data_IF_605212969844
#
_entry.id   IF_605212969844
#
_cell.length_a   1.000
_cell.length_b   1.000
_cell.length_c   1.000
_cell.angle_alpha   90.00
_cell.angle_beta   90.00
_cell.angle_gamma   90.00
#
_symmetry.space_group_name_H-M   'P 1'
#
loop_
_entity.id
_entity.type
_entity.pdbx_description
1 polymer ?
#
# COMPACT_ATOMS: atom_id res chain seq x y z
N UNK A 1 -27.71 -6.31 -8.83
CA UNK A 1 -27.51 -6.10 -8.10
C UNK A 1 -26.31 -4.67 -7.66
N UNK A 2 -26.10 -4.55 -6.69
CA UNK A 2 -25.31 -3.70 -6.57
C UNK A 2 -24.47 -3.98 -6.71
N UNK A 3 -23.25 -2.76 -7.48
CA UNK A 3 -21.83 -2.82 -7.59
C UNK A 3 -21.67 -1.70 -6.10
N UNK A 4 -22.54 -1.44 -4.99
CA UNK A 4 -22.12 -0.47 -4.06
C UNK A 4 -20.78 -0.62 -3.85
N UNK A 5 -19.83 0.19 -4.12
CA UNK A 5 -18.59 0.39 -3.91
C UNK A 5 -18.49 1.16 -2.22
N UNK A 6 -18.41 0.29 -1.30
CA UNK A 6 -18.31 1.10 0.22
C UNK A 6 -16.97 0.99 0.66
N UNK A 7 -16.74 1.66 1.99
CA UNK A 7 -15.61 0.99 2.59
C UNK A 7 -14.55 -0.24 2.70
N UNK A 8 -15.81 -1.03 3.11
CA UNK A 8 -15.21 -2.76 3.12
C UNK A 8 -15.18 -3.36 1.88
N UNK A 9 -15.65 -2.65 0.31
CA UNK A 9 -15.03 -2.97 -0.76
C UNK A 9 -13.84 -2.54 -0.93
N UNK A 10 -13.23 -1.08 -0.67
CA UNK A 10 -11.87 -0.54 -0.65
C UNK A 10 -11.00 -1.36 0.57
N UNK A 11 -11.03 -1.60 1.79
CA UNK A 11 -10.59 -2.44 2.22
C UNK A 11 -9.61 -3.74 1.88
N UNK A 12 -11.26 -4.45 1.23
CA UNK A 12 -10.54 -5.66 0.69
C UNK A 12 -9.62 -5.52 -0.68
N UNK A 13 -10.23 -4.42 -1.15
CA UNK A 13 -8.94 -4.17 -2.34
C UNK A 13 -7.27 -3.76 -1.87
N UNK A 14 -7.30 -3.10 -0.65
CA UNK A 14 -6.19 -2.87 0.24
C UNK A 14 -5.62 -3.71 0.60
N UNK A 15 -6.49 -4.65 1.46
CA UNK A 15 -5.81 -6.01 1.66
C UNK A 15 -5.39 -6.74 0.65
N UNK A 16 -5.72 -6.89 -0.65
CA UNK A 16 -5.27 -7.93 -1.26
C UNK A 16 -4.00 -7.39 -2.15
N UNK A 17 -3.65 -6.15 -2.25
CA UNK A 17 -2.47 -5.75 -2.43
C UNK A 17 -1.37 -5.69 -1.25
N UNK A 18 -1.86 -5.54 0.17
CA UNK A 18 -0.93 -5.13 0.86
C UNK A 18 -0.69 -7.09 1.15
N UNK A 19 -1.12 -7.63 0.70
CA UNK A 19 -0.78 -9.55 0.78
C UNK A 19 0.46 -9.65 -0.23
N UNK A 20 -0.12 -8.86 -1.76
CA UNK A 20 0.68 -9.35 -2.73
C UNK A 20 2.46 -8.74 -2.15
N UNK A 21 2.24 -7.43 -1.70
CA UNK A 21 3.15 -6.97 -1.43
C UNK A 21 4.49 -8.23 -0.65
N UNK A 22 3.21 -8.65 0.63
CA UNK A 22 4.14 -9.50 1.74
C UNK A 22 4.98 -10.76 0.91
N UNK A 23 3.81 -11.27 -0.13
CA UNK A 23 4.40 -12.28 -0.63
C UNK A 23 5.77 -11.75 -1.74
N UNK A 24 6.03 -11.12 -1.86
CA UNK A 24 6.48 -10.39 -2.86
C UNK A 24 7.89 -10.43 -1.85
N UNK A 25 7.95 -9.43 -0.75
CA UNK A 25 8.70 -9.09 0.34
C UNK A 25 9.91 -10.35 1.01
N UNK A 26 9.25 -11.69 0.99
CA UNK A 26 9.98 -12.64 1.28
C UNK A 26 11.32 -12.81 0.39
N UNK A 27 11.45 -12.56 -0.70
CA UNK A 27 12.41 -12.92 -1.48
C UNK A 27 13.19 -11.03 -1.83
N UNK A 28 12.39 -10.41 -1.59
CA UNK A 28 12.83 -8.96 -1.76
C UNK A 28 14.09 -8.27 -1.27
N UNK A 29 15.12 -8.19 -1.96
CA UNK A 29 16.36 -7.67 -1.70
C UNK A 29 16.19 -6.19 -2.37
N UNK A 30 17.44 -5.24 -1.16
CA UNK A 30 17.23 -3.95 -2.45
C UNK A 30 17.93 -3.63 -3.45
N UNK A 31 19.03 -4.76 -3.96
CA UNK A 31 20.05 -4.67 -4.92
C UNK A 31 18.12 -5.83 -6.04
N UNK A 32 17.95 -6.39 -5.94
CA UNK A 32 16.39 -7.17 -6.70
C UNK A 32 15.75 -5.85 -6.67
N UNK A 33 14.76 -4.80 -6.03
CA UNK A 33 14.17 -4.59 -6.25
C UNK A 33 15.13 -3.22 -6.92
N UNK A 34 15.89 -2.88 -7.29
CA UNK A 34 16.90 -1.63 -8.01
C UNK A 34 16.82 -1.98 -9.10
N UNK A 35 17.38 -3.45 -9.45
CA UNK A 35 17.85 -3.90 -10.70
C UNK A 35 16.21 -4.92 -11.29
N UNK A 36 15.37 -5.35 -11.20
CA UNK A 36 14.85 -6.15 -11.59
C UNK A 36 14.08 -4.76 -11.94
N UNK A 37 13.30 -4.73 -13.09
CA UNK A 37 12.71 -3.66 -13.58
C UNK A 37 11.19 -3.78 -13.56
N UNK A 38 11.03 -4.89 -13.85
CA UNK A 38 9.28 -5.60 -13.77
C UNK A 38 9.10 -5.86 -12.87
N UNK A 39 9.96 -6.56 -11.70
CA UNK A 39 9.45 -6.34 -10.28
C UNK A 39 8.98 -4.82 -9.49
N UNK A 40 10.03 -3.93 -9.60
CA UNK A 40 10.03 -3.31 -9.26
C UNK A 40 8.20 -2.04 -9.56
N UNK A 41 8.65 -2.49 -11.11
CA UNK A 41 7.03 -1.89 -11.78
C UNK A 41 5.55 -2.66 -10.85
N UNK A 42 5.75 -3.46 -10.54
CA UNK A 42 4.69 -4.26 -9.76
C UNK A 42 4.58 -4.20 -8.11
N UNK A 43 6.19 -3.79 -7.54
CA UNK A 43 5.27 -3.74 -6.17
C UNK A 43 4.94 -2.05 -6.67
N UNK A 44 5.52 -1.16 -7.31
CA UNK A 44 5.23 0.20 -6.91
C UNK A 44 3.74 0.61 -7.46
N UNK A 45 3.16 -0.74 -8.78
CA UNK A 45 1.52 -0.22 -9.16
C UNK A 45 0.62 -0.78 -7.81
N UNK A 46 1.45 -1.61 -6.78
CA UNK A 46 0.44 -2.17 -5.54
C UNK A 46 0.76 -0.93 -4.53
N UNK A 47 1.72 -0.70 -4.37
CA UNK A 47 2.00 0.59 -3.31
C UNK A 47 1.01 1.79 -3.98
N UNK A 48 0.84 1.93 -5.35
CA UNK A 48 0.00 3.28 -5.54
C UNK A 48 -1.31 2.89 -5.70
N UNK A 49 -2.05 1.54 -5.63
CA UNK A 49 -3.34 1.05 -5.61
C UNK A 49 -3.61 1.45 -4.08
N UNK A 50 -2.73 0.66 -3.13
CA UNK A 50 -3.20 0.77 -1.58
C UNK A 50 -3.87 2.41 -1.29
N UNK A 51 -2.23 3.29 -1.68
CA UNK A 51 -2.70 4.66 -1.81
C UNK A 51 -3.69 5.32 -2.36
N UNK A 52 -4.07 4.98 -3.26
CA UNK A 52 -5.33 5.78 -3.87
C UNK A 52 -6.54 4.71 -3.37
N UNK A 53 -6.78 3.27 -3.09
CA UNK A 53 -7.91 3.16 -2.57
C UNK A 53 -8.49 4.05 -1.21
N UNK A 54 -7.09 4.13 -0.55
CA UNK A 54 -7.24 4.63 0.69
C UNK A 54 -8.24 5.90 0.95
N UNK A 55 -7.75 6.96 -0.01
CA UNK A 55 -8.34 8.00 -1.12
C UNK A 55 -9.98 7.71 -0.76
N UNK A 56 -10.29 6.84 -1.01
CA UNK A 56 -11.65 6.24 -1.02
C UNK A 56 -12.65 5.97 -0.23
N UNK A 57 -11.70 5.91 1.05
CA UNK A 57 -12.64 5.75 2.48
C UNK A 57 -13.32 6.88 3.06
N UNK A 58 -14.46 6.57 3.34
CA UNK A 58 -15.34 7.41 4.00
C UNK A 58 -14.22 8.18 5.38
N UNK A 59 -14.26 9.29 5.67
CA UNK A 59 -14.05 10.38 6.77
C UNK A 59 -14.60 9.72 7.96
N UNK A 60 -15.51 9.68 8.04
CA UNK A 60 -16.40 8.32 9.19
C UNK A 60 -15.32 7.26 9.71
N UNK A 61 -15.15 6.49 8.31
CA UNK A 61 -14.79 5.04 8.49
C UNK A 61 -13.33 5.50 9.37
N UNK A 62 -12.53 6.75 8.69
CA UNK A 62 -11.26 6.67 9.27
C UNK A 62 -11.20 7.05 10.46
N UNK A 63 -12.26 8.23 10.78
CA UNK A 63 -11.99 8.49 12.10
C UNK A 63 -12.24 7.57 13.02
N UNK A 64 -13.10 6.74 12.73
CA UNK A 64 -13.65 5.24 14.04
C UNK A 64 -12.51 4.22 13.65
N UNK A 65 -11.46 4.41 12.83
CA UNK A 65 -10.64 3.73 12.86
C UNK A 65 -9.08 4.64 12.86
N UNK A 66 -8.88 5.25 13.83
CA UNK A 66 -7.85 6.13 13.74
C UNK A 66 -6.39 5.27 14.47
N UNK A 67 -6.48 4.26 14.59
CA UNK A 67 -4.94 3.41 14.97
C UNK A 67 -4.43 2.99 14.11
N UNK A 68 -4.68 3.26 12.29
CA UNK A 68 -4.21 2.98 11.31
C UNK A 68 -4.07 4.10 10.67
N UNK A 69 -2.82 4.79 10.35
CA UNK A 69 -1.82 6.13 10.02
C UNK A 69 -2.54 6.53 8.67
N UNK A 70 -3.84 6.90 8.27
CA UNK A 70 -4.32 7.28 7.22
C UNK A 70 -3.83 7.99 6.25
N UNK A 71 -3.44 8.78 6.58
CA UNK A 71 -2.53 9.95 6.32
C UNK A 71 -1.20 9.73 5.59
N UNK A 72 -0.54 8.71 6.53
CA UNK A 72 0.47 8.80 6.00
C UNK A 72 0.51 7.27 4.52
N UNK A 73 -0.35 6.77 4.53
CA UNK A 73 -1.07 5.67 3.39
C UNK A 73 -1.33 6.34 2.31
N UNK A 74 -2.27 7.46 2.42
CA UNK A 74 -2.47 8.65 1.71
C UNK A 74 -1.34 8.94 0.82
N UNK A 75 -0.28 9.81 1.80
CA UNK A 75 0.98 10.44 1.38
C UNK A 75 1.61 9.45 0.80
N UNK A 76 1.93 7.81 0.51
CA UNK A 76 3.22 7.21 0.44
C UNK A 76 3.78 7.60 -1.30
N UNK A 77 2.60 7.59 -2.05
CA UNK A 77 2.97 7.69 -3.36
C UNK A 77 3.40 8.88 -3.92
N UNK A 78 3.68 10.07 -3.11
CA UNK A 78 4.05 11.32 -3.26
C UNK A 78 5.91 10.93 -2.49
N UNK A 79 5.95 9.90 -1.28
CA UNK A 79 7.08 10.05 -0.60
C UNK A 79 8.01 8.84 -1.47
N UNK A 80 7.52 8.38 -2.40
CA UNK A 80 7.96 6.86 -3.34
C UNK A 80 8.67 7.20 -4.73
N UNK A 81 7.96 8.36 -5.45
CA UNK A 81 7.69 8.83 -6.87
C UNK A 81 7.60 10.28 -7.07
N UNK A 82 8.67 10.70 -7.17
CA UNK A 82 8.99 11.85 -7.72
C UNK A 82 8.49 12.87 -8.77
N UNK A 83 8.58 13.83 -9.18
CA UNK A 83 8.52 13.87 -10.39
C UNK A 83 9.38 13.30 -11.92
N UNK A 84 8.38 13.24 -12.47
CA UNK A 84 9.01 12.65 -13.65
C UNK A 84 9.03 10.97 -13.38
N UNK A 85 8.92 10.48 -12.52
CA UNK A 85 9.18 9.03 -12.07
C UNK A 85 10.13 8.41 -11.55
N UNK A 86 11.08 9.38 -10.96
CA UNK A 86 12.43 9.28 -9.76
C UNK A 86 11.56 8.14 -8.92
N UNK A 87 12.14 7.02 -8.85
CA UNK A 87 11.90 6.80 -7.64
C UNK A 87 12.96 6.18 -6.58
N UNK A 88 12.40 6.74 -5.26
CA UNK A 88 12.82 6.36 -4.16
C UNK A 88 13.19 4.72 -3.62
N UNK A 89 14.19 4.04 -4.02
CA UNK A 89 14.03 2.97 -3.65
C UNK A 89 14.70 2.41 -2.53
N UNK A 90 15.28 3.23 -1.71
CA UNK A 90 15.29 2.82 0.03
C UNK A 90 13.83 3.12 0.72
N UNK A 91 12.96 3.99 0.72
CA UNK A 91 12.08 4.52 0.60
C UNK A 91 11.15 3.34 0.10
N UNK A 92 11.17 2.62 -0.68
CA UNK A 92 10.16 1.63 -1.20
C UNK A 92 10.51 0.71 -1.00
N UNK A 93 11.86 0.24 -0.53
CA UNK A 93 12.42 -1.08 0.09
C UNK A 93 11.96 -1.14 1.49
N UNK A 94 11.92 -0.16 2.33
CA UNK A 94 11.59 -0.04 3.67
C UNK A 94 10.19 -0.16 3.63
N UNK A 95 9.35 0.83 3.30
CA UNK A 95 7.67 0.78 3.05
C UNK A 95 7.02 -0.80 3.01
N UNK A 96 7.84 -1.67 1.94
CA UNK A 96 7.19 -3.04 2.18
C UNK A 96 7.63 -4.03 2.81
N UNK A 97 9.15 -3.85 3.21
CA UNK A 97 9.73 -4.53 4.42
C UNK A 97 9.42 -4.46 6.28
N UNK A 98 8.63 -3.32 5.94
CA UNK A 98 8.33 -2.92 7.97
C UNK A 98 6.61 -2.40 7.56
N UNK A 99 6.89 -1.35 6.71
CA UNK A 99 5.29 -0.78 6.89
C UNK A 99 4.42 -1.57 6.82
N UNK A 100 4.27 -2.20 5.79
CA UNK A 100 3.71 -3.07 5.18
C UNK A 100 2.79 -4.04 5.74
N UNK A 101 3.55 -5.17 6.86
CA UNK A 101 3.40 -6.05 7.18
C UNK A 101 2.50 -5.32 8.43
N UNK A 102 3.23 -4.36 9.13
CA UNK A 102 2.69 -3.69 10.69
C UNK A 102 1.08 -3.43 9.88
N UNK A 103 0.65 -2.78 8.85
CA UNK A 103 -0.27 -2.44 8.05
C UNK A 103 -1.52 -3.61 8.30
N UNK A 104 -0.98 -4.73 7.09
CA UNK A 104 -1.53 -5.67 7.52
C UNK A 104 -2.41 -6.52 8.80
N UNK A 105 -1.22 -6.44 9.70
CA UNK A 105 -1.75 -6.56 10.91
C UNK A 105 -3.10 -5.54 11.51
N UNK A 106 -2.88 -4.32 11.19
CA UNK A 106 -3.86 -3.45 11.91
C UNK A 106 -5.13 -3.79 11.08
N UNK A 107 -5.11 -3.73 9.23
CA UNK A 107 -5.92 -4.03 8.39
C UNK A 107 -6.99 -5.16 8.95
N UNK A 108 -6.31 -6.49 9.17
CA UNK A 108 -7.29 -7.76 9.44
C UNK A 108 -7.89 -7.81 10.27
N UNK A 109 -7.92 -7.16 11.51
CA UNK A 109 -8.08 -6.77 12.45
C UNK A 109 -9.54 -6.01 12.34
N UNK A 110 -10.37 -5.46 11.21
CA UNK A 110 -11.17 -4.30 10.85
C UNK A 110 -12.22 -5.24 10.24
N UNK A 111 -11.98 -6.99 9.83
CA UNK A 111 -12.51 -7.69 9.31
C UNK A 111 -13.06 -9.02 9.57
#
# INVERSE_FOLDING_TARGET
MDNVKNDAYYIKKILTDVKYLMRKAEDLTFETLEDDETLCDSVLFRLIQISENTKKLTDDFKTKNSAIPWRAIIGMRNKIVHEYGDVEFDIVFDTITKDIPDLCDLLEKLI
#
